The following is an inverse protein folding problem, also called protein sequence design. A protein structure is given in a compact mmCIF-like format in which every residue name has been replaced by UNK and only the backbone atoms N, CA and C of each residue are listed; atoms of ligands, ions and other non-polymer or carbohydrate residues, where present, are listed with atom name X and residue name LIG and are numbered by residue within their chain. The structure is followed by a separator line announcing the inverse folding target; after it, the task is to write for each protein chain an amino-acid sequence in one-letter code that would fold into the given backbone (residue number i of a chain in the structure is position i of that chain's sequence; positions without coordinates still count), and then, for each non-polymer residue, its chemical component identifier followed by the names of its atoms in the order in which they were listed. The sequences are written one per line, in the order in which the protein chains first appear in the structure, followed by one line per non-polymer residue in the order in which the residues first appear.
data_IF_744818913579
#
_entry.id   IF_744818913579
#
_cell.length_a   1.000
_cell.length_b   1.000
_cell.length_c   1.000
_cell.angle_alpha   90.00
_cell.angle_beta   90.00
_cell.angle_gamma   90.00
#
_symmetry.space_group_name_H-M   'P 1'
#
loop_
_entity.id
_entity.type
_entity.pdbx_description
1 polymer ?
#
# COMPACT_ATOMS: atom_id res chain seq x y z
N UNK A 1 -71.39 -38.20 16.46
CA UNK A 1 -71.53 -37.02 16.75
C UNK A 1 -70.60 -36.02 16.75
N UNK A 2 -71.74 -35.01 15.73
CA UNK A 2 -70.92 -33.45 15.47
C UNK A 2 -69.43 -33.16 15.21
N UNK A 3 -69.54 -32.78 13.48
CA UNK A 3 -70.00 -31.83 12.92
C UNK A 3 -70.16 -30.54 13.53
N UNK A 4 -69.42 -29.17 12.91
CA UNK A 4 -69.88 -28.25 12.33
C UNK A 4 -68.89 -27.34 13.42
N UNK A 5 -67.69 -26.88 12.42
CA UNK A 5 -68.06 -25.42 11.77
C UNK A 5 -68.07 -24.66 13.02
N UNK A 6 -67.28 -22.94 12.76
CA UNK A 6 -66.77 -21.95 11.74
C UNK A 6 -65.68 -21.03 12.25
N UNK A 7 -64.77 -20.83 11.60
CA UNK A 7 -64.72 -19.53 11.37
C UNK A 7 -63.84 -18.05 12.01
N UNK A 8 -62.77 -18.19 11.90
CA UNK A 8 -62.46 -16.17 11.76
C UNK A 8 -60.85 -16.43 11.30
N UNK A 9 -60.61 -15.75 10.44
CA UNK A 9 -59.17 -14.90 10.13
C UNK A 9 -58.70 -14.48 10.84
N UNK A 10 -57.47 -14.33 11.51
CA UNK A 10 -56.29 -13.59 11.90
C UNK A 10 -55.38 -13.32 10.86
N UNK A 11 -54.50 -12.77 9.84
CA UNK A 11 -53.95 -12.63 9.23
C UNK A 11 -53.02 -12.20 9.94
N UNK A 12 -51.52 -13.29 10.24
CA UNK A 12 -50.43 -13.10 10.81
C UNK A 12 -49.18 -13.47 9.95
N UNK A 13 -48.18 -12.94 9.61
CA UNK A 13 -47.20 -12.64 8.24
C UNK A 13 -45.74 -13.48 8.96
N UNK A 14 -45.84 -14.60 8.21
CA UNK A 14 -44.56 -15.05 7.92
C UNK A 14 -43.88 -15.87 7.24
N UNK A 15 -42.97 -14.81 6.73
CA UNK A 15 -42.06 -15.29 5.49
C UNK A 15 -40.88 -15.12 6.11
N UNK A 16 -41.26 -16.97 5.76
CA UNK A 16 -40.26 -17.63 5.77
C UNK A 16 -39.35 -18.10 4.09
N UNK A 17 -38.55 -17.16 3.85
CA UNK A 17 -38.56 -17.23 2.51
C UNK A 17 -37.60 -16.38 1.30
N UNK A 18 -37.28 -15.53 2.43
CA UNK A 18 -35.73 -14.40 2.18
C UNK A 18 -34.52 -14.31 2.69
N UNK A 19 -33.88 -15.34 2.78
CA UNK A 19 -32.25 -15.15 3.16
C UNK A 19 -31.42 -16.10 2.67
N UNK A 20 -31.88 -16.51 1.47
CA UNK A 20 -30.46 -17.01 0.77
C UNK A 20 -30.75 -16.46 -0.97
N UNK A 21 -31.43 -15.29 -0.76
CA UNK A 21 -31.09 -14.75 -2.18
C UNK A 21 -30.16 -13.24 -2.80
N UNK A 22 -29.30 -13.28 -0.87
CA UNK A 22 -28.73 -11.99 -1.53
C UNK A 22 -26.94 -12.55 -1.74
N UNK A 23 -26.97 -13.90 -2.05
CA UNK A 23 -25.64 -14.52 -2.04
C UNK A 23 -25.21 -14.95 -3.42
N UNK A 24 -26.27 -15.01 -4.40
CA UNK A 24 -25.85 -15.32 -5.88
C UNK A 24 -25.57 -13.89 -6.60
N UNK A 25 -25.54 -12.83 -6.51
CA UNK A 25 -25.67 -11.68 -7.86
C UNK A 25 -24.19 -11.06 -7.55
N UNK A 26 -23.54 -11.67 -6.30
CA UNK A 26 -21.96 -11.04 -6.57
C UNK A 26 -21.12 -11.67 -7.90
N UNK A 27 -21.33 -12.48 -8.98
CA UNK A 27 -20.68 -12.60 -10.39
C UNK A 27 -21.18 -11.77 -11.46
N UNK A 28 -21.00 -10.26 -11.41
CA UNK A 28 -20.62 -10.05 -12.45
C UNK A 28 -19.26 -9.34 -12.99
N UNK A 29 -18.91 -9.52 -11.57
CA UNK A 29 -16.93 -9.38 -11.24
C UNK A 29 -16.01 -9.81 -12.18
N UNK A 30 -16.19 -11.28 -11.68
CA UNK A 30 -15.33 -12.09 -12.59
C UNK A 30 -15.53 -12.19 -14.27
N UNK A 31 -15.88 -11.69 -14.97
CA UNK A 31 -16.18 -11.70 -16.43
C UNK A 31 -14.93 -10.99 -16.79
N UNK A 32 -14.15 -10.09 -16.37
CA UNK A 32 -13.05 -9.19 -16.53
C UNK A 32 -11.98 -9.80 -16.39
N UNK A 33 -11.46 -10.89 -15.53
CA UNK A 33 -9.97 -11.53 -15.31
C UNK A 33 -10.31 -12.27 -16.59
N UNK A 34 -9.34 -11.95 -17.36
CA UNK A 34 -8.21 -12.42 -17.89
C UNK A 34 -7.42 -13.57 -17.39
N UNK A 35 -8.58 -14.82 -17.52
CA UNK A 35 -7.35 -16.17 -16.93
C UNK A 35 -6.05 -16.23 -17.74
N UNK A 36 -5.26 -15.67 -16.90
CA UNK A 36 -4.03 -15.60 -17.50
C UNK A 36 -3.59 -17.57 -17.46
N UNK A 37 -3.83 -18.13 -19.22
CA UNK A 37 -3.48 -19.25 -19.49
C UNK A 37 -2.14 -18.97 -19.25
N UNK A 38 -0.78 -19.77 -18.95
CA UNK A 38 0.45 -20.08 -19.17
C UNK A 38 0.42 -20.63 -20.62
N UNK A 39 1.00 -19.94 -21.26
CA UNK A 39 1.94 -20.33 -22.37
C UNK A 39 1.85 -21.90 -22.85
N UNK A 40 2.01 -22.40 -23.84
CA UNK A 40 2.40 -23.97 -23.52
C UNK A 40 4.07 -24.35 -23.73
N UNK A 41 4.59 -23.65 -24.39
CA UNK A 41 5.94 -23.52 -24.24
C UNK A 41 6.72 -22.11 -23.26
N UNK A 42 6.22 -22.06 -21.74
CA UNK A 42 6.96 -20.95 -21.12
C UNK A 42 7.44 -21.57 -20.55
N UNK A 43 7.12 -23.20 -20.13
CA UNK A 43 8.67 -23.99 -19.14
C UNK A 43 9.64 -23.96 -19.99
N UNK A 44 9.79 -24.05 -21.71
CA UNK A 44 11.18 -24.19 -22.10
C UNK A 44 11.70 -23.11 -22.88
N UNK A 45 11.12 -21.65 -22.43
CA UNK A 45 11.21 -20.58 -22.77
C UNK A 45 11.95 -19.85 -21.29
N UNK A 46 11.89 -20.73 -19.86
CA UNK A 46 12.57 -20.20 -18.83
C UNK A 46 13.66 -21.22 -18.71
N UNK A 47 13.84 -22.50 -19.42
CA UNK A 47 14.95 -23.05 -19.40
C UNK A 47 15.88 -22.47 -20.13
N UNK A 48 15.24 -22.34 -21.13
CA UNK A 48 16.61 -21.35 -22.32
C UNK A 48 17.26 -20.14 -21.89
N UNK A 49 16.52 -19.28 -20.68
CA UNK A 49 16.75 -18.01 -20.27
C UNK A 49 17.59 -18.65 -18.77
N UNK A 50 17.23 -19.41 -18.82
CA UNK A 50 18.36 -19.98 -17.65
C UNK A 50 19.68 -20.13 -18.10
N UNK A 51 19.65 -21.21 -19.38
CA UNK A 51 20.70 -21.26 -20.19
C UNK A 51 22.02 -20.29 -20.32
N UNK A 52 21.17 -19.15 -20.68
CA UNK A 52 22.11 -18.32 -21.40
C UNK A 52 22.60 -16.93 -20.33
N UNK A 53 21.77 -17.17 -19.04
CA UNK A 53 22.38 -16.47 -17.81
C UNK A 53 23.27 -17.27 -17.17
N UNK A 54 23.27 -18.31 -17.47
CA UNK A 54 24.00 -19.52 -16.29
C UNK A 54 25.85 -18.99 -17.84
N UNK A 55 25.82 -19.00 -18.91
CA UNK A 55 26.38 -19.05 -19.65
C UNK A 55 26.98 -17.24 -19.88
N UNK A 56 26.48 -16.22 -19.96
CA UNK A 56 27.15 -14.82 -19.98
C UNK A 56 27.59 -14.31 -18.53
N UNK A 57 26.89 -14.91 -17.41
CA UNK A 57 26.87 -14.39 -16.07
C UNK A 57 26.67 -12.83 -15.98
N UNK A 58 25.74 -12.61 -16.23
CA UNK A 58 25.32 -11.18 -16.21
C UNK A 58 25.38 -10.95 -14.49
N UNK A 59 25.54 -9.40 -14.62
CA UNK A 59 26.26 -8.76 -12.96
C UNK A 59 24.61 -8.57 -12.97
N UNK A 60 23.76 -7.96 -13.57
CA UNK A 60 22.19 -7.84 -13.14
C UNK A 60 21.50 -8.62 -13.85
N UNK A 61 20.87 -9.64 -13.20
CA UNK A 61 19.93 -10.52 -13.95
C UNK A 61 18.71 -10.11 -14.62
N UNK A 62 17.99 -8.89 -13.84
CA UNK A 62 16.53 -8.41 -13.95
C UNK A 62 16.50 -7.75 -15.34
N UNK A 63 18.20 -6.81 -15.29
CA UNK A 63 18.13 -6.21 -16.73
C UNK A 63 18.29 -7.13 -18.21
N UNK A 64 19.10 -8.47 -17.19
CA UNK A 64 19.27 -9.10 -18.45
C UNK A 64 18.18 -10.05 -18.56
N UNK A 65 17.19 -10.17 -17.99
CA UNK A 65 16.40 -11.04 -18.16
C UNK A 65 14.91 -9.96 -19.26
N UNK A 66 14.56 -8.82 -18.96
CA UNK A 66 13.88 -7.83 -19.61
C UNK A 66 14.70 -7.95 -21.32
N UNK A 67 15.50 -7.73 -21.32
CA UNK A 67 16.44 -8.00 -22.68
C UNK A 67 16.40 -9.09 -23.57
N UNK A 68 16.32 -9.87 -22.65
CA UNK A 68 16.18 -11.36 -23.53
C UNK A 68 15.01 -12.21 -23.71
N UNK A 69 13.72 -11.64 -22.89
CA UNK A 69 12.57 -11.97 -22.65
C UNK A 69 12.08 -10.48 -23.75
N UNK A 70 12.47 -9.38 -24.39
CA UNK A 70 12.43 -8.42 -25.58
C UNK A 70 12.34 -8.84 -27.00
N UNK A 71 13.76 -9.88 -26.78
CA UNK A 71 14.30 -9.90 -28.45
C UNK A 71 13.34 -11.06 -28.68
N UNK A 72 13.10 -12.35 -27.54
CA UNK A 72 12.13 -13.06 -27.63
C UNK A 72 10.92 -12.79 -28.58
N UNK A 73 10.06 -11.43 -27.83
CA UNK A 73 9.03 -11.31 -27.95
C UNK A 73 9.25 -10.99 -29.62
N UNK A 74 9.82 -10.15 -29.84
CA UNK A 74 10.24 -9.02 -31.07
C UNK A 74 10.10 -10.16 -32.38
N UNK A 75 11.25 -11.40 -31.77
CA UNK A 75 11.72 -12.70 -33.46
C UNK A 75 9.70 -12.96 -32.87
N UNK A 76 9.01 -13.40 -32.20
CA UNK A 76 8.25 -14.29 -32.27
C UNK A 76 7.25 -13.68 -33.53
N UNK A 77 7.11 -12.05 -33.14
CA UNK A 77 6.38 -11.53 -34.06
C UNK A 77 6.59 -11.04 -35.56
N UNK A 78 7.81 -11.79 -35.83
CA UNK A 78 8.51 -11.35 -37.04
C UNK A 78 9.03 -10.13 -37.91
N UNK A 79 9.07 -9.17 -36.31
CA UNK A 79 9.56 -7.86 -36.31
C UNK A 79 11.41 -7.71 -36.62
N UNK A 80 11.86 -7.26 -37.83
CA UNK A 80 12.94 -6.34 -37.15
C UNK A 80 13.60 -5.55 -36.27
N UNK A 81 14.32 -5.42 -35.39
CA UNK A 81 14.98 -4.24 -34.61
C UNK A 81 14.63 -3.04 -34.96
N UNK A 82 13.29 -2.39 -35.38
CA UNK A 82 13.07 -0.91 -34.77
C UNK A 82 13.78 -0.38 -34.04
N UNK A 83 14.78 0.60 -34.40
CA UNK A 83 15.63 1.26 -33.57
C UNK A 83 14.70 1.93 -32.49
N UNK A 84 14.24 1.28 -30.96
CA UNK A 84 13.48 1.44 -30.42
C UNK A 84 12.87 3.43 -30.34
N UNK A 85 11.10 3.16 -30.59
CA UNK A 85 11.46 4.44 -30.97
C UNK A 85 11.84 5.37 -29.60
N UNK A 86 12.29 6.21 -30.42
CA UNK A 86 12.60 7.44 -28.97
C UNK A 86 11.51 7.53 -28.18
N UNK A 87 11.67 7.31 -27.45
CA UNK A 87 10.25 7.31 -26.33
C UNK A 87 10.08 6.17 -25.85
N UNK A 88 10.16 4.57 -26.03
CA UNK A 88 9.39 3.56 -25.37
C UNK A 88 10.77 2.97 -23.99
N UNK A 89 11.49 3.40 -23.77
CA UNK A 89 12.35 3.69 -22.81
C UNK A 89 12.95 4.63 -22.17
N UNK A 90 11.98 5.99 -22.33
CA UNK A 90 12.43 7.17 -21.31
C UNK A 90 11.43 7.14 -20.19
N UNK A 91 12.16 6.41 -19.45
CA UNK A 91 12.20 6.50 -18.00
C UNK A 91 13.16 8.04 -18.02
N UNK A 92 12.78 8.57 -17.36
CA UNK A 92 13.52 10.27 -17.77
C UNK A 92 15.03 9.68 -16.78
N UNK A 93 15.52 9.87 -17.62
CA UNK A 93 17.11 9.07 -17.15
C UNK A 93 17.79 10.06 -16.23
N UNK A 94 17.96 9.97 -14.90
CA UNK A 94 18.15 11.09 -14.08
C UNK A 94 19.23 11.41 -14.71
N UNK A 95 19.93 12.82 -14.74
CA UNK A 95 20.88 13.48 -15.26
C UNK A 95 22.05 12.80 -14.57
N UNK A 96 23.30 12.96 -15.05
CA UNK A 96 24.60 12.82 -13.86
C UNK A 96 24.75 13.30 -12.71
N UNK A 97 24.15 15.18 -13.86
CA UNK A 97 24.19 15.86 -11.94
C UNK A 97 22.94 15.58 -10.91
N UNK A 98 22.10 15.07 -11.28
CA UNK A 98 20.79 14.62 -10.42
C UNK A 98 20.97 12.99 -9.88
N UNK A 99 22.10 12.08 -10.12
CA UNK A 99 22.28 10.85 -9.51
C UNK A 99 23.28 11.39 -8.71
N UNK A 100 24.29 12.07 -8.78
CA UNK A 100 24.95 12.68 -7.44
C UNK A 100 24.44 13.35 -6.55
N UNK A 101 23.62 14.39 -6.85
CA UNK A 101 22.71 14.95 -5.53
C UNK A 101 21.82 14.19 -5.04
N UNK A 102 21.31 13.14 -5.58
CA UNK A 102 20.35 12.02 -5.30
C UNK A 102 21.22 10.79 -4.07
N UNK A 103 22.69 10.86 -4.57
CA UNK A 103 23.74 10.24 -3.36
C UNK A 103 23.91 10.96 -2.25
N UNK A 104 24.63 12.53 -2.76
CA UNK A 104 24.46 13.32 -1.98
C UNK A 104 23.71 13.44 -0.79
N UNK A 105 22.44 13.25 -0.81
CA UNK A 105 21.29 13.10 -0.33
C UNK A 105 21.15 12.09 0.78
N UNK A 106 21.33 11.02 -0.05
CA UNK A 106 21.48 9.58 0.89
C UNK A 106 22.21 9.80 1.57
N UNK A 107 23.79 10.26 1.85
CA UNK A 107 24.69 9.99 2.89
C UNK A 107 24.07 11.17 4.27
N UNK A 108 23.58 12.58 3.32
CA UNK A 108 23.38 13.22 4.53
C UNK A 108 22.14 13.01 5.43
N UNK A 109 20.83 11.53 4.75
CA UNK A 109 19.81 11.51 5.23
C UNK A 109 20.21 9.78 6.38
N UNK A 110 21.13 9.64 5.94
CA UNK A 110 21.89 8.26 6.99
C UNK A 110 22.42 9.14 7.91
N UNK A 111 23.42 10.25 7.93
CA UNK A 111 23.95 10.77 8.98
C UNK A 111 22.66 11.35 9.80
N UNK A 112 21.75 11.92 9.47
CA UNK A 112 20.16 12.59 10.41
C UNK A 112 20.17 11.59 10.94
N UNK A 113 19.67 10.12 10.26
CA UNK A 113 19.12 9.62 10.82
C UNK A 113 20.01 8.68 12.28
N UNK A 114 21.29 8.90 11.84
CA UNK A 114 22.06 7.93 12.59
C UNK A 114 22.26 8.42 13.94
N UNK A 115 22.09 9.96 13.74
CA UNK A 115 22.10 11.27 15.16
C UNK A 115 20.78 10.47 16.03
N UNK A 116 19.72 10.39 15.11
CA UNK A 116 18.59 9.72 16.27
C UNK A 116 18.52 8.45 16.58
N UNK A 117 19.23 7.44 16.39
CA UNK A 117 19.39 5.99 16.21
C UNK A 117 20.67 5.52 17.60
N UNK A 118 20.17 6.20 18.90
CA UNK A 118 21.38 6.50 19.92
C UNK A 118 21.55 4.92 20.24
N UNK A 119 21.09 3.99 20.31
CA UNK A 119 21.25 2.58 20.93
C UNK A 119 21.90 1.85 19.36
N UNK A 120 22.03 2.18 18.16
CA UNK A 120 22.70 2.37 16.80
C UNK A 120 22.13 1.00 16.48
N UNK A 121 20.50 0.51 16.59
CA UNK A 121 20.12 -0.57 16.17
C UNK A 121 19.94 -0.74 14.33
N UNK A 122 20.26 0.55 13.38
CA UNK A 122 19.69 0.79 12.59
C UNK A 122 18.49 1.17 11.91
N UNK A 123 17.82 0.72 13.37
CA UNK A 123 16.26 1.25 13.13
C UNK A 123 15.95 2.48 13.54
N UNK A 124 14.33 3.07 13.45
CA UNK A 124 13.86 4.17 13.84
C UNK A 124 12.39 3.73 13.84
N UNK A 125 11.35 4.59 14.81
CA UNK A 125 10.13 4.26 14.58
C UNK A 125 9.76 5.64 13.78
N UNK A 126 8.61 5.28 13.26
CA UNK A 126 8.07 6.46 12.40
C UNK A 126 8.33 7.36 12.11
N UNK A 127 7.35 8.21 13.57
CA UNK A 127 7.45 9.47 14.13
C UNK A 127 8.72 9.82 14.11
N UNK A 128 9.42 9.55 14.64
CA UNK A 128 11.58 9.83 14.32
C UNK A 128 11.51 10.03 12.75
N UNK A 129 11.65 9.09 11.87
CA UNK A 129 12.02 9.27 10.53
C UNK A 129 10.76 10.43 10.24
N UNK A 130 9.68 10.73 10.33
CA UNK A 130 9.02 11.75 9.27
C UNK A 130 9.53 13.37 10.43
N UNK A 131 10.04 13.20 11.92
CA UNK A 131 10.05 14.38 12.49
C UNK A 131 11.91 15.10 11.31
N UNK A 132 12.49 14.03 11.20
CA UNK A 132 13.68 13.95 10.52
C UNK A 132 13.56 14.93 9.34
N UNK A 133 12.47 14.22 8.37
CA UNK A 133 12.15 14.67 6.80
C UNK A 133 11.45 16.20 6.86
N UNK A 134 10.38 16.27 8.11
CA UNK A 134 10.16 17.98 8.05
C UNK A 134 11.18 18.71 8.46
N UNK A 135 12.16 18.20 9.24
CA UNK A 135 13.03 19.16 9.80
C UNK A 135 14.07 19.50 9.14
N UNK A 136 15.02 18.56 8.64
CA UNK A 136 15.95 18.48 7.73
C UNK A 136 15.81 18.73 6.24
N UNK A 137 15.29 18.22 5.82
CA UNK A 137 14.61 18.35 4.24
C UNK A 137 13.67 19.18 3.78
N UNK A 138 12.75 19.97 5.27
CA UNK A 138 11.97 20.17 4.89
C UNK A 138 10.84 20.21 4.27
N UNK A 139 10.72 18.95 4.29
CA UNK A 139 9.23 18.15 3.68
C UNK A 139 7.96 18.53 4.60
N UNK A 140 6.31 18.45 3.93
CA UNK A 140 5.16 18.80 4.56
C UNK A 140 5.40 17.69 5.49
N UNK A 141 4.37 17.61 5.95
CA UNK A 141 3.73 16.47 6.92
C UNK A 141 3.02 15.25 6.18
N UNK A 142 2.46 15.73 4.83
CA UNK A 142 1.45 14.45 4.26
C UNK A 142 2.73 14.36 3.34
N UNK A 143 4.08 15.00 2.71
CA UNK A 143 5.57 14.12 2.20
C UNK A 143 6.20 12.92 2.83
N UNK A 144 6.35 13.25 4.12
CA UNK A 144 6.77 12.60 4.98
C UNK A 144 6.04 11.87 5.53
N UNK A 145 4.60 11.38 5.24
CA UNK A 145 3.43 10.30 5.66
C UNK A 145 3.74 9.50 4.53
N UNK A 146 3.45 10.16 3.45
CA UNK A 146 3.62 9.56 2.11
C UNK A 146 5.05 8.23 1.91
N UNK A 147 6.47 9.09 2.31
CA UNK A 147 7.45 8.29 1.80
C UNK A 147 7.52 7.03 3.55
N UNK A 148 6.92 7.48 4.15
CA UNK A 148 7.09 6.15 5.60
C UNK A 148 5.87 5.47 5.00
N UNK A 149 4.43 5.48 4.40
CA UNK A 149 3.80 4.93 4.17
C UNK A 149 3.98 3.66 2.27
N UNK A 150 4.86 4.47 1.31
CA UNK A 150 5.39 3.71 0.21
C UNK A 150 6.12 2.82 0.74
N UNK A 151 6.72 2.58 1.84
CA UNK A 151 7.68 1.20 2.62
C UNK A 151 7.34 0.10 2.08
N UNK A 152 7.41 -0.71 0.57
CA UNK A 152 6.42 -1.77 -0.01
C UNK A 152 7.37 -2.68 0.76
N UNK A 153 8.52 -2.80 1.62
CA UNK A 153 8.72 -3.95 1.99
C UNK A 153 8.56 -4.74 3.38
N UNK A 154 7.46 -4.23 3.71
CA UNK A 154 7.24 -4.90 5.18
C UNK A 154 8.66 -3.93 6.65
N UNK A 155 9.14 -2.99 5.80
CA UNK A 155 10.20 -1.91 6.63
C UNK A 155 9.57 -1.64 7.97
N UNK A 156 8.20 -1.57 8.57
CA UNK A 156 7.78 -1.64 10.07
C UNK A 156 7.88 -3.13 10.49
N UNK A 157 8.76 -3.09 11.26
CA UNK A 157 8.41 -4.61 12.55
C UNK A 157 7.54 -3.91 13.21
N UNK A 158 6.96 -5.06 13.82
CA UNK A 158 5.88 -4.76 15.52
C UNK A 158 5.64 -3.89 15.36
N UNK A 159 6.45 -3.23 16.27
CA UNK A 159 6.52 -1.85 17.25
C UNK A 159 6.71 -0.59 16.51
N UNK A 160 6.53 -0.75 14.98
CA UNK A 160 6.24 0.07 14.27
C UNK A 160 7.71 0.92 13.70
N UNK A 161 8.43 0.81 13.82
CA UNK A 161 9.81 0.73 13.79
C UNK A 161 10.11 0.32 12.21
N UNK A 162 11.44 1.57 11.53
CA UNK A 162 11.56 1.13 10.51
C UNK A 162 13.36 0.54 9.96
N UNK A 163 13.72 -0.40 9.57
CA UNK A 163 15.18 0.04 8.28
C UNK A 163 15.09 1.15 7.71
N UNK A 164 15.97 2.38 8.55
CA UNK A 164 17.06 3.47 7.96
C UNK A 164 17.67 3.47 6.66
N UNK A 165 18.36 2.67 6.72
CA UNK A 165 19.14 2.74 5.45
C UNK A 165 18.39 1.68 4.33
N UNK A 166 17.70 1.28 4.48
CA UNK A 166 16.93 0.61 3.38
C UNK A 166 15.64 1.38 3.08
N UNK A 167 14.97 2.05 3.90
CA UNK A 167 14.07 3.13 3.66
C UNK A 167 15.22 4.43 3.21
N UNK A 168 16.28 4.75 3.09
CA UNK A 168 16.79 5.93 2.21
C UNK A 168 16.80 5.04 0.87
N UNK A 169 17.67 4.37 0.73
CA UNK A 169 17.72 3.32 -0.65
C UNK A 169 16.51 3.53 -1.58
N UNK A 170 15.28 3.67 -0.83
CA UNK A 170 13.99 3.02 -1.45
C UNK A 170 13.18 4.15 -1.98
N UNK A 171 13.84 5.24 -0.67
CA UNK A 171 12.83 6.75 -1.07
C UNK A 171 13.82 8.29 -1.45
N UNK A 172 15.16 8.20 -1.19
CA UNK A 172 15.66 9.01 -1.79
C UNK A 172 15.25 9.91 -3.16
N UNK A 173 14.79 9.11 -3.52
CA UNK A 173 14.18 9.96 -5.42
C UNK A 173 13.28 10.71 -4.88
N UNK A 174 12.59 10.27 -4.44
CA UNK A 174 11.02 11.08 -3.85
C UNK A 174 11.51 12.30 -3.17
N UNK A 175 12.47 11.76 -2.48
CA UNK A 175 12.79 13.31 -1.08
C UNK A 175 13.62 14.11 -2.19
N UNK A 176 14.54 13.73 -2.67
CA UNK A 176 15.35 14.87 -4.00
C UNK A 176 13.87 14.85 -5.16
N UNK A 177 13.29 14.37 -5.18
CA UNK A 177 11.53 15.28 -5.88
C UNK A 177 11.11 16.16 -5.26
N UNK A 178 11.09 15.85 -4.01
CA UNK A 178 9.19 16.86 -3.05
C UNK A 178 10.50 18.38 -2.69
N UNK A 179 11.71 17.80 -2.61
CA UNK A 179 12.69 19.28 -2.30
C UNK A 179 13.02 19.95 -3.20
N UNK A 180 12.98 19.60 -4.66
CA UNK A 180 12.96 20.26 -6.00
C UNK A 180 11.84 20.96 -6.62
N UNK A 181 10.72 20.25 -6.36
CA UNK A 181 9.81 20.72 -7.27
C UNK A 181 8.78 21.24 -5.99
N UNK A 182 8.53 21.14 -4.72
CA UNK A 182 7.94 21.67 -3.87
C UNK A 182 6.28 21.00 -3.93
N UNK A 183 5.98 20.08 -4.31
CA UNK A 183 5.28 19.35 -5.12
C UNK A 183 4.03 19.01 -3.29
N UNK A 184 2.63 19.41 -4.18
CA UNK A 184 1.95 19.47 -3.26
C UNK A 184 1.03 18.53 -3.42
N UNK A 185 0.51 17.62 -2.69
CA UNK A 185 -0.85 16.84 -2.65
C UNK A 185 -1.74 17.40 -2.83
N UNK A 186 -2.28 17.45 -4.38
CA UNK A 186 -3.84 17.40 -4.27
C UNK A 186 -4.93 16.61 -3.72
N UNK A 187 -5.52 16.71 -3.08
CA UNK A 187 -6.71 16.31 -2.12
C UNK A 187 -7.81 16.58 -3.54
N UNK A 188 -7.99 16.45 -4.62
CA UNK A 188 -9.44 16.84 -5.16
C UNK A 188 -10.85 16.16 -4.83
N UNK A 189 -9.90 14.88 -3.64
CA UNK A 189 -11.25 14.02 -3.50
C UNK A 189 -11.42 14.15 -2.32
N UNK A 190 -10.95 15.06 -1.32
CA UNK A 190 -11.25 16.00 -0.24
C UNK A 190 -12.62 15.17 0.24
N UNK A 191 -13.55 15.95 -1.16
CA UNK A 191 -14.95 15.89 -0.46
C UNK A 191 -15.46 14.80 -0.99
N UNK A 192 -14.72 13.46 -1.68
CA UNK A 192 -15.29 12.76 -1.39
C UNK A 192 -15.82 11.31 0.21
N UNK A 193 -16.83 11.76 0.19
CA UNK A 193 -17.36 11.32 1.90
C UNK A 193 -17.31 9.93 1.61
N UNK A 194 -16.85 8.94 1.20
CA UNK A 194 -16.86 7.74 1.17
C UNK A 194 -15.25 7.19 0.91
N UNK A 195 -14.59 6.24 1.54
CA UNK A 195 -13.27 5.98 1.21
C UNK A 195 -13.48 4.26 1.68
N UNK A 196 -13.19 3.16 0.91
CA UNK A 196 -13.75 1.97 0.14
C UNK A 196 -15.25 1.63 0.11
N UNK A 197 -15.63 2.57 -0.18
CA UNK A 197 -16.92 2.61 -0.13
C UNK A 197 -17.66 2.83 0.83
N UNK A 198 -16.64 3.12 2.26
CA UNK A 198 -17.62 3.27 3.30
C UNK A 198 -17.83 5.00 3.62
N UNK A 199 -18.39 5.58 4.36
CA UNK A 199 -18.66 7.04 4.91
C UNK A 199 -17.88 6.97 6.37
N UNK A 200 -17.87 8.18 6.55
CA UNK A 200 -16.72 8.65 7.85
C UNK A 200 -17.50 7.32 9.10
N UNK A 201 -18.49 7.39 9.50
CA UNK A 201 -19.18 7.07 10.84
C UNK A 201 -19.31 5.48 10.38
N UNK A 202 -19.80 5.07 9.37
CA UNK A 202 -19.49 3.29 8.82
C UNK A 202 -18.45 3.05 9.14
N UNK A 203 -17.20 3.63 8.64
CA UNK A 203 -15.88 3.48 8.86
C UNK A 203 -15.47 3.19 10.09
N UNK A 204 -16.15 4.34 10.71
CA UNK A 204 -15.57 4.20 12.62
C UNK A 204 -16.21 3.54 13.31
N UNK A 205 -17.55 3.24 13.20
CA UNK A 205 -18.71 2.00 13.55
C UNK A 205 -17.89 0.64 13.36
N UNK A 206 -17.50 0.63 12.45
CA UNK A 206 -16.74 -0.69 11.76
C UNK A 206 -15.75 -1.02 12.66
N UNK A 207 -14.77 -0.01 12.25
CA UNK A 207 -13.26 0.01 12.88
C UNK A 207 -13.52 -0.10 14.54
N UNK A 208 -14.22 0.48 15.07
CA UNK A 208 -14.51 0.65 16.50
C UNK A 208 -14.79 -0.80 17.10
N UNK A 209 -15.73 -1.47 16.40
CA UNK A 209 -16.25 -2.82 16.53
C UNK A 209 -15.40 -3.83 16.92
N UNK A 210 -14.61 -3.51 15.43
CA UNK A 210 -13.66 -4.73 15.49
C UNK A 210 -12.90 -4.42 16.22
N UNK A 211 -12.02 -3.24 16.63
CA UNK A 211 -11.08 -3.12 17.55
C UNK A 211 -11.63 -3.87 19.21
N UNK A 212 -12.94 -3.44 19.52
CA UNK A 212 -13.41 -3.45 21.00
C UNK A 212 -13.26 -4.82 20.95
N UNK A 213 -14.31 -5.78 19.82
CA UNK A 213 -13.92 -6.97 20.30
C UNK A 213 -13.03 -7.97 20.19
N UNK A 214 -11.32 -7.27 20.06
CA UNK A 214 -10.41 -7.85 20.20
C UNK A 214 -9.66 -7.15 21.94
N UNK A 215 -10.52 -6.01 22.54
CA UNK A 215 -10.25 -5.77 24.13
C UNK A 215 -10.90 -6.41 24.73
N UNK A 216 -9.92 -7.63 24.74
CA UNK A 216 -10.93 -8.97 25.95
C UNK A 216 -11.13 -7.98 27.46
N UNK A 217 -10.23 -7.48 27.26
CA UNK A 217 -10.17 -6.93 29.22
C UNK A 217 -10.84 -5.72 28.98
N UNK A 218 -11.45 -4.79 27.75
CA UNK A 218 -12.03 -4.02 27.95
C UNK A 218 -11.59 -2.53 28.45
N UNK A 219 -10.59 -2.33 28.56
CA UNK A 219 -9.44 -1.18 28.90
C UNK A 219 -9.92 0.00 27.66
N UNK A 220 -10.51 -0.45 26.41
CA UNK A 220 -10.60 0.97 25.66
C UNK A 220 -8.93 1.17 24.80
N UNK A 221 -8.08 -0.02 24.81
CA UNK A 221 -6.53 0.47 24.55
C UNK A 221 -5.88 -1.40 23.97
N UNK A 222 -5.68 -1.24 23.19
CA UNK A 222 -4.83 -2.55 22.48
C UNK A 222 -3.20 -2.54 22.06
N UNK A 223 -2.96 -3.13 22.08
CA UNK A 223 -1.25 -3.34 21.40
C UNK A 223 -0.97 -3.03 20.41
N UNK A 224 -0.16 -2.54 19.94
CA UNK A 224 0.29 -1.68 18.90
C UNK A 224 -0.16 -3.13 18.04
N UNK A 225 0.87 -4.42 18.44
CA UNK A 225 0.85 -5.49 17.14
C UNK A 225 -0.81 -6.13 17.54
N UNK A 226 -1.63 -6.09 18.34
CA UNK A 226 -2.53 -6.77 18.13
C UNK A 226 -3.88 -5.94 17.23
N UNK A 227 -3.60 -4.50 17.31
CA UNK A 227 -3.78 -3.72 16.37
C UNK A 227 -3.78 -3.51 14.91
N UNK A 228 -2.82 -3.99 14.55
CA UNK A 228 -2.11 -4.19 13.42
C UNK A 228 -2.64 -5.44 13.00
N UNK A 229 -2.76 -6.09 13.38
CA UNK A 229 -3.08 -7.46 13.23
C UNK A 229 -4.76 -7.96 13.32
N UNK A 230 -5.18 -6.67 14.01
CA UNK A 230 -6.77 -6.65 14.00
C UNK A 230 -6.95 -6.13 11.99
N UNK A 231 -6.50 -5.21 11.65
CA UNK A 231 -6.78 -4.09 10.47
C UNK A 231 -5.67 -5.03 9.72
N UNK A 232 -5.00 -5.95 9.40
CA UNK A 232 -4.57 -7.05 8.55
C UNK A 232 -5.69 -7.98 8.24
N UNK A 233 -6.61 -8.35 9.51
CA UNK A 233 -7.97 -9.19 9.44
C UNK A 233 -9.14 -8.23 9.08
N UNK A 234 -9.35 -7.27 9.06
CA UNK A 234 -10.20 -6.46 8.97
C UNK A 234 -11.41 -6.73 7.68
N UNK A 235 -12.69 -6.83 7.70
CA UNK A 235 -13.16 -6.75 5.94
C UNK A 235 -13.06 -5.63 5.21
N UNK A 236 -12.37 -5.08 5.75
CA UNK A 236 -12.40 -3.38 5.43
C UNK A 236 -11.90 -2.75 4.31
N UNK A 237 -11.34 -4.06 2.93
CA UNK A 237 -10.41 -4.29 1.83
C UNK A 237 -9.33 -2.74 2.05
N UNK A 238 -9.38 -2.58 3.31
CA UNK A 238 -7.68 -1.86 3.55
C UNK A 238 -6.54 -2.64 2.88
N UNK A 239 -5.77 -1.73 2.14
CA UNK A 239 -4.46 -1.68 0.72
C UNK A 239 -2.95 -2.33 2.25
N UNK A 240 -2.23 -2.62 1.60
CA UNK A 240 -1.18 -2.68 2.58
C UNK A 240 -0.61 -1.19 3.17
N UNK A 241 -0.63 -0.23 1.84
CA UNK A 241 -0.27 1.28 2.65
C UNK A 241 -1.10 1.78 3.54
N UNK A 242 -2.73 1.60 3.34
CA UNK A 242 -3.43 2.09 4.30
C UNK A 242 -3.14 1.55 5.67
N UNK A 243 -2.60 -0.15 6.28
CA UNK A 243 -2.42 -0.47 7.22
C UNK A 243 -0.71 0.11 7.84
N UNK A 244 -0.14 -0.16 6.89
CA UNK A 244 1.22 0.81 6.97
C UNK A 244 0.65 2.31 7.65
N UNK A 245 0.37 2.97 7.15
CA UNK A 245 -0.38 4.26 7.16
C UNK A 245 -0.94 4.52 8.43
N UNK A 246 -2.22 3.75 9.07
CA UNK A 246 -2.75 3.65 10.24
C UNK A 246 -1.62 3.16 11.36
N UNK A 247 -1.11 2.15 10.94
CA UNK A 247 -0.36 1.86 12.08
C UNK A 247 0.71 3.23 12.64
N UNK A 248 1.88 3.76 11.62
CA UNK A 248 2.60 5.07 11.39
C UNK A 248 2.44 5.46 12.19
N UNK A 249 0.81 5.91 12.35
CA UNK A 249 0.21 7.33 12.89
C UNK A 249 -0.06 7.18 14.06
N UNK A 250 -0.63 5.40 14.62
CA UNK A 250 -1.31 5.33 16.00
C UNK A 250 -0.58 6.52 16.95
N UNK A 251 -1.11 6.62 17.23
CA UNK A 251 -0.92 7.45 18.60
C UNK A 251 -0.53 6.43 19.81
N UNK A 252 0.51 5.93 19.79
CA UNK A 252 1.39 5.06 21.15
C UNK A 252 1.62 5.53 21.99
N UNK A 253 1.17 5.17 23.27
CA UNK A 253 1.45 5.59 24.52
C UNK A 253 2.71 4.68 24.82
N UNK A 254 3.50 5.25 25.91
CA UNK A 254 4.91 4.89 26.11
C UNK A 254 4.77 3.90 26.44
N UNK A 255 3.74 2.73 26.61
CA UNK A 255 3.94 1.47 26.69
C UNK A 255 3.30 0.62 25.57
N UNK A 256 3.40 1.09 24.55
CA UNK A 256 3.09 0.79 23.04
C UNK A 256 1.56 -0.06 22.95
N UNK A 257 0.53 1.08 23.76
CA UNK A 257 -0.78 1.10 23.68
C UNK A 257 -1.25 2.35 22.68
N UNK A 258 -2.15 1.55 22.03
CA UNK A 258 -3.18 2.51 20.87
C UNK A 258 -4.40 2.68 21.90
N UNK A 259 -4.91 4.11 21.81
CA UNK A 259 -6.59 4.23 22.21
C UNK A 259 -7.32 3.88 21.24
N UNK A 260 -7.89 3.08 21.97
CA UNK A 260 -9.50 2.71 20.31
C UNK A 260 -10.35 3.54 19.56
N UNK A 261 -10.68 4.50 20.72
CA UNK A 261 -11.30 5.91 20.10
C UNK A 261 -11.03 7.07 19.29
N UNK A 262 -9.54 6.71 20.12
CA UNK A 262 -8.71 8.17 19.26
C UNK A 262 -8.35 7.54 17.62
N UNK A 263 -8.06 6.25 17.13
CA UNK A 263 -7.89 6.00 16.27
C UNK A 263 -9.19 5.37 15.55
N UNK A 264 -9.44 5.13 16.25
CA UNK A 264 -10.87 4.97 14.65
C UNK A 264 -11.18 6.49 14.35
N UNK A 265 -11.46 7.57 15.07
CA UNK A 265 -12.11 8.78 14.56
C UNK A 265 -10.74 9.20 13.38
N UNK A 266 -9.18 8.92 13.92
CA UNK A 266 -8.50 9.20 13.04
C UNK A 266 -8.39 8.64 11.83
N UNK A 267 -8.71 7.72 11.65
CA UNK A 267 -8.57 6.66 10.56
C UNK A 267 -9.12 7.08 8.99
N UNK A 268 -10.41 7.49 8.89
CA UNK A 268 -10.62 8.49 7.97
C UNK A 268 -9.90 8.91 7.05
N UNK A 269 -9.40 10.04 7.85
CA UNK A 269 -8.56 11.30 7.03
C UNK A 269 -7.26 10.51 6.77
N UNK A 270 -6.93 9.79 7.16
CA UNK A 270 -5.67 8.76 7.25
C UNK A 270 -6.09 7.91 6.18
N UNK A 271 -6.99 7.34 5.57
CA UNK A 271 -7.37 6.34 4.10
C UNK A 271 -7.42 7.31 2.88
N UNK A 272 -8.19 8.63 3.39
CA UNK A 272 -8.33 9.58 2.33
C UNK A 272 -7.27 9.98 1.57
N UNK A 273 -6.21 10.24 3.14
CA UNK A 273 -4.52 10.50 2.06
C UNK A 273 -3.81 9.61 1.87
N UNK A 274 -3.94 7.94 1.75
CA UNK A 274 -3.63 7.04 1.39
C UNK A 274 -4.03 6.84 0.02
N UNK A 275 -5.32 7.02 -0.47
CA UNK A 275 -5.95 7.30 -2.22
C UNK A 275 -5.09 8.05 -2.56
N UNK A 276 -5.05 9.64 -2.22
CA UNK A 276 -4.29 10.57 -2.95
C UNK A 276 -2.52 10.03 -3.27
N UNK A 277 -2.08 9.19 -2.04
CA UNK A 277 -0.76 8.78 -2.45
C UNK A 277 -1.08 7.73 -3.34
N UNK A 278 -1.94 6.98 -3.52
CA UNK A 278 -2.12 6.24 -4.88
C UNK A 278 -1.76 6.32 -5.88
N UNK A 279 -2.44 7.37 -6.05
CA UNK A 279 -2.74 8.48 -7.61
C UNK A 279 -1.36 9.00 -8.04
N UNK A 280 -0.55 9.20 -6.86
CA UNK A 280 0.84 9.90 -6.89
C UNK A 280 1.48 8.71 -7.40
N UNK A 281 1.48 7.71 -6.78
CA UNK A 281 2.11 6.92 -6.71
C UNK A 281 2.36 5.98 -8.10
N UNK A 282 0.63 5.77 -8.92
CA UNK A 282 0.76 5.63 -9.92
C UNK A 282 1.47 6.69 -10.88
N UNK A 283 0.89 7.92 -11.20
CA UNK A 283 1.39 8.97 -11.96
C UNK A 283 3.19 8.86 -12.43
N UNK A 284 3.46 8.55 -10.75
CA UNK A 284 5.18 8.43 -10.92
C UNK A 284 5.69 7.31 -11.69
N UNK A 285 4.75 6.49 -11.28
CA UNK A 285 5.03 5.13 -12.34
C UNK A 285 4.93 4.65 -13.43
N UNK A 286 4.08 5.69 -14.08
CA UNK A 286 3.62 5.97 -15.74
C UNK A 286 4.90 6.87 -15.74
N UNK A 287 5.52 8.05 -15.31
CA UNK A 287 6.50 8.83 -15.83
C UNK A 287 5.83 9.75 -16.07
N UNK A 288 4.46 10.19 -15.80
CA UNK A 288 3.54 11.70 -15.95
C UNK A 288 3.95 12.64 -14.78
N UNK A 289 4.78 12.32 -13.89
CA UNK A 289 5.35 13.34 -12.74
C UNK A 289 6.77 12.83 -12.72
#
# INVERSE_FOLDING_TARGET
FFSHCDSRMVQDDGSAGQSTSIFRDMTRATKFQKKFQLPPDFSEVLKDFTREVLRDQPGDIYAYAANYFKRMALEAEGLEEVPAPEGASARAEMSPEQRQEVSDLRTRLLDAFSEEDFDKTAKLHCYVVKRVLTSTCNLSPDQALYLVSNCQNNLQTVDGSLDYEQFVLDNAKYVHFFMTTNYVFQNDKADADTVHGLTSEELSTQLMHLLQSNDESKTGRLYLETYHDCLRRAPLQLTHRDITLLTAEAVVSGDNYINIADETTRAFPLLQASAVFEVFQQAWNEGSI
#
